data_IF_645397302122
#
_entry.id   IF_645397302122
#
_cell.length_a   1.000
_cell.length_b   1.000
_cell.length_c   1.000
_cell.angle_alpha   90.00
_cell.angle_beta   90.00
_cell.angle_gamma   90.00
#
_symmetry.space_group_name_H-M   'P 1'
#
loop_
_entity.id
_entity.type
_entity.pdbx_description
1 polymer ?
#
# COMPACT_ATOMS: atom_id res chain seq x y z
N UNK A 1 21.21 13.94 3.31
CA UNK A 1 20.59 12.59 2.13
C UNK A 1 20.24 11.45 3.07
N UNK A 2 19.28 10.79 2.79
CA UNK A 2 18.95 9.39 3.91
C UNK A 2 20.30 8.78 4.52
N UNK A 3 21.70 8.70 4.13
CA UNK A 3 22.67 8.25 4.88
C UNK A 3 23.02 9.02 5.50
N UNK A 4 22.80 10.42 5.70
CA UNK A 4 23.42 11.43 6.69
C UNK A 4 22.35 11.35 7.88
N UNK A 5 21.32 11.18 7.54
CA UNK A 5 19.95 11.00 8.45
C UNK A 5 19.52 9.64 9.19
N UNK A 6 20.99 8.45 8.65
CA UNK A 6 20.69 7.13 9.30
C UNK A 6 19.61 6.57 8.92
N UNK A 7 18.32 7.42 7.90
CA UNK A 7 17.57 6.81 7.82
C UNK A 7 17.64 4.97 6.89
N UNK A 8 17.38 3.66 6.84
CA UNK A 8 17.39 2.74 5.84
C UNK A 8 16.54 3.19 4.61
N UNK A 9 17.22 2.56 4.03
CA UNK A 9 16.60 2.46 2.60
C UNK A 9 17.59 1.60 1.53
N UNK A 10 15.79 0.55 0.61
CA UNK A 10 16.46 0.17 -0.37
C UNK A 10 16.39 0.27 -1.40
N UNK A 11 17.08 -0.44 -2.57
CA UNK A 11 16.84 -0.02 -4.13
C UNK A 11 16.23 -1.14 -4.69
N UNK A 12 15.36 -1.14 -5.25
CA UNK A 12 14.51 -2.16 -5.89
C UNK A 12 14.91 -2.91 -6.90
N UNK A 13 14.89 -4.47 -7.32
CA UNK A 13 15.60 -4.48 -8.62
C UNK A 13 14.94 -4.36 -9.75
N UNK A 14 13.74 -3.88 -9.74
CA UNK A 14 12.70 -3.28 -10.69
C UNK A 14 12.22 -2.19 -10.33
N UNK A 15 10.57 -2.31 -10.25
CA UNK A 15 10.09 -1.19 -9.83
C UNK A 15 9.72 -1.66 -8.05
N UNK A 16 9.26 -0.04 -7.57
CA UNK A 16 9.20 -0.33 -5.86
C UNK A 16 8.40 -0.41 -5.87
N UNK A 17 7.32 -0.52 -6.62
CA UNK A 17 5.65 -0.91 -6.46
C UNK A 17 5.64 -2.26 -5.93
N UNK A 18 6.38 -3.26 -6.55
CA UNK A 18 6.37 -5.15 -6.38
C UNK A 18 7.45 -5.23 -5.14
N UNK A 19 8.19 -4.45 -5.13
CA UNK A 19 9.23 -4.22 -3.45
C UNK A 19 8.41 -4.04 -2.33
N UNK A 20 7.69 -3.21 -2.29
CA UNK A 20 6.99 -2.46 -1.24
C UNK A 20 5.69 -3.88 -0.67
N UNK A 21 5.25 -3.83 -1.98
CA UNK A 21 4.22 -5.20 -1.85
C UNK A 21 4.70 -5.70 -1.43
N UNK A 22 5.73 -6.91 -1.56
CA UNK A 22 6.47 -8.12 -1.07
C UNK A 22 6.92 -7.67 0.55
N UNK A 23 7.17 -6.65 0.70
CA UNK A 23 7.84 -6.31 2.14
C UNK A 23 6.30 -5.87 3.46
N UNK A 24 5.13 -5.41 2.30
CA UNK A 24 4.14 -5.15 3.38
C UNK A 24 3.37 -6.50 3.60
N UNK A 25 3.79 -7.54 3.03
CA UNK A 25 3.05 -8.89 3.41
C UNK A 25 3.66 -9.44 3.97
N UNK A 26 5.07 -8.90 4.78
CA UNK A 26 6.20 -10.09 5.49
C UNK A 26 5.33 -9.38 6.95
N UNK A 27 5.82 -10.37 7.95
CA UNK A 27 5.56 -9.93 9.37
C UNK A 27 6.36 -8.90 9.85
N UNK A 28 6.61 -7.68 10.59
CA UNK A 28 7.67 -7.09 11.02
C UNK A 28 8.60 -7.39 11.69
N UNK A 29 8.26 -8.70 12.55
CA UNK A 29 9.67 -9.10 13.01
C UNK A 29 10.12 -10.04 12.34
N UNK A 30 10.07 -10.55 10.98
CA UNK A 30 11.14 -10.79 10.06
C UNK A 30 11.41 -9.68 8.91
N UNK A 31 11.32 -7.93 8.99
CA UNK A 31 11.63 -7.03 8.58
C UNK A 31 10.74 -6.81 7.02
N UNK A 32 9.54 -7.33 7.90
CA UNK A 32 7.66 -6.44 6.98
C UNK A 32 7.51 -4.98 7.17
N UNK A 33 6.75 -4.37 6.95
CA UNK A 33 6.54 -3.11 7.02
C UNK A 33 5.19 -2.99 7.43
N UNK A 34 4.49 -1.99 8.14
CA UNK A 34 3.25 -1.68 8.51
C UNK A 34 2.26 -1.48 7.72
N UNK A 35 2.48 0.04 6.62
CA UNK A 35 2.21 0.53 5.64
C UNK A 35 2.89 0.98 4.34
N UNK A 36 2.24 1.47 3.07
CA UNK A 36 3.22 1.88 2.24
C UNK A 36 2.61 3.17 2.27
N UNK A 37 3.86 4.36 2.17
CA UNK A 37 3.24 5.68 1.69
C UNK A 37 3.25 5.52 0.67
N UNK A 38 2.15 6.71 -0.41
CA UNK A 38 2.61 6.60 -2.17
C UNK A 38 1.42 7.17 -2.37
N UNK A 39 1.25 7.78 -3.69
CA UNK A 39 0.14 8.46 -4.80
C UNK A 39 0.16 7.31 -5.72
N UNK A 40 0.75 6.34 -6.04
CA UNK A 40 0.75 5.68 -6.75
C UNK A 40 -0.47 4.51 -6.90
N UNK A 41 -1.74 4.42 -7.25
CA UNK A 41 -2.76 3.22 -6.96
C UNK A 41 -2.37 1.97 -7.21
N UNK A 42 -1.08 1.53 -8.15
CA UNK A 42 -1.14 0.13 -8.32
C UNK A 42 -0.87 -0.80 -7.72
N UNK A 43 -0.41 -0.33 -6.26
CA UNK A 43 -0.18 -0.73 -5.12
C UNK A 43 -1.42 -1.47 -4.30
N UNK A 44 -2.66 -1.45 -4.61
CA UNK A 44 -3.57 -1.59 -4.53
C UNK A 44 -4.16 -2.83 -4.99
N UNK A 45 -3.23 -2.35 -6.35
CA UNK A 45 -4.07 -4.02 -7.32
C UNK A 45 -2.68 -4.88 -6.91
N UNK A 46 -1.44 -4.75 -6.35
CA UNK A 46 -0.17 -5.80 -5.87
C UNK A 46 -0.68 -6.38 -4.47
N UNK A 47 -1.96 -5.68 -3.88
CA UNK A 47 -2.22 -6.58 -2.71
C UNK A 47 -1.89 -5.98 -1.48
N UNK A 48 -1.38 -4.47 -1.58
CA UNK A 48 -0.75 -4.30 0.12
C UNK A 48 -1.53 -3.92 1.27
N UNK A 49 -1.76 -4.36 2.66
CA UNK A 49 -2.61 -4.59 3.29
C UNK A 49 -3.00 -3.41 3.54
N UNK A 50 -2.07 -2.27 3.88
CA UNK A 50 -2.41 -0.82 4.24
C UNK A 50 -1.69 -0.06 3.71
N UNK A 51 -2.69 0.62 2.55
CA UNK A 51 -1.75 2.11 1.98
C UNK A 51 -2.27 3.30 2.28
N UNK A 52 -1.25 4.43 2.61
CA UNK A 52 -1.54 5.89 2.85
C UNK A 52 -1.08 6.44 1.96
N UNK A 53 -2.19 7.40 1.29
CA UNK A 53 -2.52 8.02 0.37
C UNK A 53 -2.21 9.57 0.55
N UNK A 54 -1.85 10.67 -0.32
CA UNK A 54 -1.97 12.32 0.10
C UNK A 54 -1.43 12.70 0.86
N UNK A 55 -0.09 12.27 1.73
CA UNK A 55 0.39 12.43 2.86
C UNK A 55 1.00 13.58 3.06
N UNK A 56 0.54 14.87 3.62
CA UNK A 56 0.70 16.00 3.58
C UNK A 56 2.08 15.96 4.95
N UNK A 57 3.01 17.30 4.69
CA UNK A 57 4.08 17.74 5.51
C UNK A 57 4.22 17.47 6.85
N UNK A 58 2.13 17.97 7.17
CA UNK A 58 2.16 17.50 8.72
C UNK A 58 1.77 16.03 9.23
N UNK A 59 1.52 15.21 8.09
CA UNK A 59 1.81 13.60 8.26
C UNK A 59 0.30 13.32 7.93
N UNK A 60 -0.78 14.00 7.60
CA UNK A 60 -2.05 13.38 7.46
C UNK A 60 -1.94 12.96 6.12
N UNK A 61 -2.54 12.26 5.88
CA UNK A 61 -2.83 11.59 5.12
C UNK A 61 -4.22 10.41 4.57
N UNK A 62 -4.82 9.71 3.50
CA UNK A 62 -5.85 9.13 3.31
C UNK A 62 -5.71 7.11 3.22
N UNK A 63 -5.78 7.17 4.67
CA UNK A 63 -5.50 5.58 4.54
C UNK A 63 -6.50 4.44 4.13
N UNK A 64 -6.37 3.95 3.08
CA UNK A 64 -7.01 2.24 2.70
C UNK A 64 -6.41 1.04 3.05
N UNK A 65 -7.29 0.47 3.82
CA UNK A 65 -6.69 -1.09 4.29
C UNK A 65 -7.57 -2.02 3.09
N UNK A 66 -6.97 -2.85 2.84
CA UNK A 66 -7.86 -3.31 1.76
C UNK A 66 -9.01 -4.42 2.27
N UNK A 67 -8.47 -5.22 3.39
CA UNK A 67 -9.44 -6.08 4.08
C UNK A 67 -10.60 -5.33 4.20
N UNK A 68 -10.50 -3.82 4.44
CA UNK A 68 -12.15 -3.04 4.85
C UNK A 68 -12.38 -2.83 3.39
N UNK A 69 -11.77 -2.37 2.05
CA UNK A 69 -12.41 -2.32 0.92
C UNK A 69 -13.02 -3.63 0.48
N UNK A 70 -12.58 -4.81 0.58
CA UNK A 70 -13.23 -5.91 0.09
C UNK A 70 -14.50 -6.17 0.71
N UNK A 71 -15.07 -6.10 2.32
CA UNK A 71 -15.52 -5.98 3.50
C UNK A 71 -16.74 -5.04 3.29
N UNK A 72 -16.52 -4.10 2.47
CA UNK A 72 -17.28 -2.72 2.68
C UNK A 72 -18.56 -3.17 1.99
N UNK A 73 -19.50 -2.88 2.84
CA UNK A 73 -21.00 -3.85 2.31
C UNK A 73 -21.87 -2.09 1.90
N UNK A 74 -21.71 -0.66 2.56
CA UNK A 74 -22.14 0.47 2.32
C UNK A 74 -21.01 1.67 2.64
N UNK A 75 -19.87 1.63 3.04
CA UNK A 75 -18.96 2.78 2.57
C UNK A 75 -18.25 2.42 1.59
N UNK A 76 -17.79 3.50 0.92
CA UNK A 76 -16.35 3.74 -0.45
C UNK A 76 -15.19 3.89 -0.10
N UNK A 77 -14.57 3.33 -0.80
CA UNK A 77 -14.73 2.67 -1.96
C UNK A 77 -14.90 1.60 -1.57
N UNK A 78 -15.88 0.40 -2.42
CA UNK A 78 -15.82 -1.38 -1.65
C UNK A 78 -15.56 -1.88 -3.40
N UNK A 79 -15.05 -3.20 -2.80
CA UNK A 79 -14.65 -4.10 -3.94
C UNK A 79 -15.42 -5.17 -4.36
N UNK A 80 -16.41 -5.23 -3.65
CA UNK A 80 -17.55 -6.65 -3.52
C UNK A 80 -17.99 -6.85 -4.91
N UNK A 81 -18.12 -6.05 -5.72
CA UNK A 81 -18.61 -6.20 -6.83
C UNK A 81 -17.74 -5.54 -8.09
N UNK A 82 -16.31 -6.43 -8.03
CA UNK A 82 -15.25 -5.63 -8.64
C UNK A 82 -14.68 -7.47 -9.18
N UNK A 83 -15.61 -7.64 -10.33
CA UNK A 83 -15.23 -8.97 -10.36
C UNK A 83 -15.25 -8.92 -12.24
N UNK A 84 -14.89 -10.16 -12.66
CA UNK A 84 -14.51 -10.28 -14.17
C UNK A 84 -15.61 -9.87 -15.30
N UNK A 85 -17.03 -10.16 -14.48
CA UNK A 85 -17.94 -9.71 -15.29
C UNK A 85 -18.25 -8.06 -15.60
N UNK A 86 -16.68 -7.19 -14.98
CA UNK A 86 -17.02 -6.41 -15.65
C UNK A 86 -16.37 -5.64 -16.89
N UNK A 87 -15.50 -6.79 -16.64
CA UNK A 87 -14.68 -6.85 -18.16
C UNK A 87 -15.32 -7.55 -19.41
N UNK A 88 -16.63 -7.78 -19.31
CA UNK A 88 -17.58 -8.42 -20.26
C UNK A 88 -18.93 -7.99 -20.66
#
# INVERSE_FOLDING_TARGET
>A
TLKSENIEFVVAPYEADAQLAYLSNLETEKGGIAAVITEDSDLIAYGCPAVIFKMDREGNGERIELEKVFSAVSCKPSFRNFDMKLFT
#
